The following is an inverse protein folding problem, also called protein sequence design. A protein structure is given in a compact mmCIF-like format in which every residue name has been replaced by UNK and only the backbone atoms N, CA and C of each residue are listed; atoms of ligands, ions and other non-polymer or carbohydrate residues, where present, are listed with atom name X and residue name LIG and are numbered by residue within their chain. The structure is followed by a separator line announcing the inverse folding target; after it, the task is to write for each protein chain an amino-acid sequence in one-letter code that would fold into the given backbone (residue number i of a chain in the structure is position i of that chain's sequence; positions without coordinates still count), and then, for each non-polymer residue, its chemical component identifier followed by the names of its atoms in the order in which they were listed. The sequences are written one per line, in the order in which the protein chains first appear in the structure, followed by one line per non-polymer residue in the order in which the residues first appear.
data_IF_996618984432
#
_entry.id   IF_996618984432
#
_cell.length_a   1.000
_cell.length_b   1.000
_cell.length_c   1.000
_cell.angle_alpha   90.00
_cell.angle_beta   90.00
_cell.angle_gamma   90.00
#
_symmetry.space_group_name_H-M   'P 1'
#
loop_
_entity.id
_entity.type
_entity.pdbx_description
1 polymer ?
#
# COMPACT_ATOMS: atom_id res chain seq x y z
N UNK A 1 4.24 32.46 -0.95
CA UNK A 1 5.52 32.71 -1.40
C UNK A 1 6.13 31.73 -2.23
N UNK A 2 5.45 31.83 -3.44
CA UNK A 2 5.44 30.19 -4.17
C UNK A 2 6.63 30.38 -4.94
N UNK A 3 8.01 29.80 -4.51
CA UNK A 3 9.19 29.79 -5.46
C UNK A 3 8.98 28.70 -6.21
N UNK A 4 8.35 28.49 -7.28
CA UNK A 4 8.27 27.60 -8.92
C UNK A 4 9.45 27.12 -9.19
N UNK A 5 10.08 26.13 -8.60
CA UNK A 5 11.72 26.20 -8.97
C UNK A 5 11.18 25.14 -10.12
N UNK A 6 11.46 25.52 -11.89
CA UNK A 6 12.03 25.04 -12.57
C UNK A 6 12.98 24.63 -12.73
N UNK A 7 13.42 23.26 -13.53
CA UNK A 7 14.12 22.81 -13.84
C UNK A 7 14.31 22.27 -15.41
N UNK A 8 16.09 22.49 -16.03
CA UNK A 8 16.01 22.23 -17.32
C UNK A 8 15.49 20.39 -17.45
N UNK A 9 14.52 19.90 -17.98
CA UNK A 9 13.93 18.68 -18.58
C UNK A 9 15.08 17.74 -19.59
N UNK A 10 15.50 17.36 -19.84
CA UNK A 10 15.77 15.93 -21.01
C UNK A 10 16.15 14.62 -20.67
N UNK A 11 15.78 14.04 -21.87
CA UNK A 11 15.15 12.54 -22.08
C UNK A 11 17.00 12.46 -21.66
N UNK A 12 16.98 10.96 -20.42
CA UNK A 12 17.82 10.10 -20.46
C UNK A 12 17.58 8.32 -21.00
N UNK A 13 18.51 8.50 -21.69
CA UNK A 13 18.79 6.46 -21.60
C UNK A 13 19.23 5.97 -20.59
N UNK A 14 19.13 4.96 -19.61
CA UNK A 14 19.38 4.18 -18.79
C UNK A 14 20.05 3.20 -19.58
N UNK A 15 20.90 2.24 -19.54
CA UNK A 15 21.23 0.92 -19.87
C UNK A 15 20.94 0.36 -19.17
N UNK A 16 20.42 -0.87 -19.23
CA UNK A 16 20.19 -1.97 -17.98
C UNK A 16 20.77 -3.29 -18.29
N UNK A 17 21.37 -3.25 -19.12
CA UNK A 17 22.84 -4.60 -19.60
C UNK A 17 21.30 -5.13 -19.99
N UNK A 18 21.81 -6.66 -20.22
CA UNK A 18 20.01 -7.88 -20.54
C UNK A 18 19.11 -7.25 -20.25
N UNK A 19 18.54 -6.48 -19.62
CA UNK A 19 17.42 -6.11 -18.91
C UNK A 19 17.17 -5.08 -20.35
N UNK A 20 17.52 -4.83 -21.09
CA UNK A 20 17.53 -3.54 -22.09
C UNK A 20 17.70 -2.34 -21.97
N UNK A 21 16.89 -1.03 -22.58
CA UNK A 21 17.03 0.51 -21.84
C UNK A 21 16.24 0.86 -21.42
N UNK A 22 15.83 1.88 -20.92
CA UNK A 22 14.98 2.58 -20.09
C UNK A 22 15.22 4.10 -20.45
N UNK A 23 13.96 5.16 -20.96
CA UNK A 23 14.49 6.26 -21.07
C UNK A 23 13.06 6.92 -19.76
N UNK A 24 14.20 7.93 -19.53
CA UNK A 24 13.60 8.85 -18.30
C UNK A 24 13.64 10.56 -18.74
N UNK A 25 13.79 11.12 -17.34
CA UNK A 25 13.70 12.55 -17.62
C UNK A 25 14.72 12.93 -16.42
N UNK A 26 15.81 13.70 -17.20
CA UNK A 26 16.67 13.87 -16.14
C UNK A 26 16.26 15.27 -15.84
N UNK A 27 16.33 15.72 -14.69
CA UNK A 27 16.41 17.30 -13.91
C UNK A 27 17.90 18.43 -13.66
N UNK A 28 18.22 19.17 -14.48
CA UNK A 28 18.83 19.70 -14.20
C UNK A 28 20.49 18.64 -14.67
N UNK A 29 21.09 18.68 -13.81
CA UNK A 29 22.83 17.69 -13.51
C UNK A 29 22.64 17.43 -12.09
N UNK A 30 21.04 17.03 -11.56
CA UNK A 30 20.54 16.83 -10.14
C UNK A 30 19.91 15.52 -9.63
N UNK A 31 18.98 15.43 -10.60
CA UNK A 31 17.58 14.12 -10.33
C UNK A 31 17.54 13.84 -11.62
N UNK A 32 17.18 12.34 -11.63
CA UNK A 32 16.29 11.71 -12.61
C UNK A 32 15.61 10.76 -12.34
N UNK A 33 14.07 10.91 -13.30
CA UNK A 33 13.23 10.15 -13.08
C UNK A 33 12.73 9.38 -13.59
N UNK A 34 12.34 7.70 -13.73
CA UNK A 34 11.89 7.04 -14.57
C UNK A 34 10.96 6.43 -13.79
N UNK A 35 9.39 6.45 -14.28
CA UNK A 35 8.11 6.19 -14.35
C UNK A 35 7.53 5.35 -14.72
N UNK A 36 6.70 4.91 -14.36
CA UNK A 36 5.85 3.86 -14.94
C UNK A 36 6.44 2.27 -14.84
N UNK A 37 7.47 1.53 -14.52
CA UNK A 37 8.26 0.71 -14.52
C UNK A 37 7.54 -0.62 -14.09
N UNK A 38 6.91 -1.28 -14.98
CA UNK A 38 6.19 -2.65 -13.98
C UNK A 38 6.95 -3.38 -13.27
N UNK A 39 7.02 -4.17 -12.27
CA UNK A 39 7.06 -5.14 -11.70
C UNK A 39 6.50 -6.53 -11.10
N UNK A 40 5.66 -6.73 -12.06
CA UNK A 40 4.77 -7.63 -11.88
C UNK A 40 3.82 -7.73 -13.24
N UNK A 41 3.41 -8.76 -13.53
CA UNK A 41 2.36 -9.24 -14.65
C UNK A 41 1.04 -8.36 -14.57
N UNK A 42 0.08 -8.00 -14.94
CA UNK A 42 -1.17 -7.62 -14.29
C UNK A 42 -2.01 -8.41 -13.72
N UNK A 43 -2.68 -7.99 -12.51
CA UNK A 43 -3.80 -8.68 -11.76
C UNK A 43 -4.71 -8.38 -12.63
N UNK A 44 -5.00 -8.58 -13.86
CA UNK A 44 -6.64 -8.69 -14.44
C UNK A 44 -7.35 -9.70 -14.57
N UNK A 45 -8.36 -9.66 -15.33
CA UNK A 45 -9.32 -10.96 -15.04
C UNK A 45 -9.63 -11.87 -14.62
N UNK A 46 -8.51 -13.33 -15.25
CA UNK A 46 -8.42 -14.06 -13.94
C UNK A 46 -7.71 -14.10 -13.06
N UNK A 47 -6.79 -13.35 -13.29
CA UNK A 47 -5.62 -12.92 -12.17
C UNK A 47 -5.97 -11.83 -10.91
N UNK A 48 -7.74 -11.42 -11.07
CA UNK A 48 -7.92 -10.53 -10.24
C UNK A 48 -8.18 -11.31 -8.89
N UNK A 49 -7.37 -10.60 -7.92
CA UNK A 49 -7.57 -11.39 -6.24
C UNK A 49 -6.90 -12.40 -6.42
N UNK A 50 -5.18 -12.43 -7.14
CA UNK A 50 -4.40 -13.41 -7.05
C UNK A 50 -3.06 -13.02 -6.63
N UNK A 51 -2.51 -13.71 -5.73
CA UNK A 51 -0.81 -12.98 -5.82
C UNK A 51 -0.63 -12.86 -6.81
N UNK A 52 0.46 -11.11 -6.87
CA UNK A 52 1.03 -10.82 -8.10
C UNK A 52 1.92 -11.95 -8.48
N UNK A 53 2.56 -11.84 -10.20
CA UNK A 53 3.15 -12.76 -10.68
C UNK A 53 4.16 -11.91 -11.20
N UNK A 54 5.64 -12.60 -10.72
CA UNK A 54 6.34 -12.39 -11.83
C UNK A 54 7.05 -12.03 -12.77
N UNK A 55 7.77 -10.64 -13.16
CA UNK A 55 8.22 -10.67 -14.50
C UNK A 55 8.66 -11.95 -15.15
N UNK A 56 8.41 -12.75 -16.21
CA UNK A 56 9.27 -13.68 -17.09
C UNK A 56 10.84 -13.27 -16.39
N UNK A 57 11.65 -14.19 -16.42
CA UNK A 57 12.98 -14.05 -16.51
C UNK A 57 13.94 -13.52 -17.80
N UNK A 58 13.15 -13.61 -18.76
CA UNK A 58 13.25 -12.68 -20.35
C UNK A 58 12.63 -11.81 -20.29
N UNK A 59 12.03 -11.09 -19.35
CA UNK A 59 11.22 -9.90 -19.25
C UNK A 59 12.24 -8.56 -19.83
N UNK A 60 12.06 -8.07 -20.75
CA UNK A 60 13.18 -6.77 -21.28
C UNK A 60 12.58 -5.36 -20.96
N UNK A 61 13.25 -4.51 -20.68
CA UNK A 61 12.96 -3.23 -20.64
C UNK A 61 13.46 -2.38 -22.01
N UNK A 62 11.92 -3.16 -23.14
CA UNK A 62 12.73 -1.76 -24.54
C UNK A 62 11.03 -1.63 -24.98
N UNK A 63 11.52 -0.90 -26.40
CA UNK A 63 10.12 -0.42 -27.13
C UNK A 63 10.23 -1.06 -28.41
N UNK A 64 9.77 -1.78 -29.09
CA UNK A 64 9.75 -2.41 -30.15
C UNK A 64 10.94 -3.34 -30.65
N UNK A 65 11.91 -3.37 -31.85
CA UNK A 65 13.12 -4.07 -32.48
C UNK A 65 14.26 -3.63 -31.40
N UNK A 66 14.28 -2.54 -31.03
CA UNK A 66 16.01 -1.81 -30.01
C UNK A 66 15.58 -0.54 -29.58
N UNK A 67 14.49 0.04 -29.26
CA UNK A 67 13.93 1.20 -28.48
C UNK A 67 14.08 1.66 -27.00
N UNK A 68 14.61 1.90 -26.41
CA UNK A 68 14.08 2.06 -24.80
C UNK A 68 12.51 1.83 -24.40
N UNK A 69 12.76 1.02 -23.32
CA UNK A 69 11.00 1.61 -22.58
C UNK A 69 10.86 2.89 -22.51
N UNK A 70 9.75 3.53 -22.59
CA UNK A 70 9.52 4.94 -22.31
C UNK A 70 8.87 4.77 -20.91
N UNK A 71 9.71 5.55 -20.01
CA UNK A 71 9.38 5.47 -18.85
C UNK A 71 9.76 7.76 -18.03
N UNK A 72 9.49 8.14 -19.34
CA UNK A 72 9.08 9.50 -18.89
C UNK A 72 7.50 10.18 -18.57
N UNK A 73 6.80 9.56 -18.76
CA UNK A 73 5.08 9.40 -18.08
C UNK A 73 5.18 8.52 -17.00
N UNK A 74 4.35 8.87 -16.59
CA UNK A 74 3.47 7.98 -15.25
C UNK A 74 2.58 7.06 -15.60
N UNK A 75 2.13 5.99 -15.62
CA UNK A 75 1.27 4.89 -15.68
C UNK A 75 -0.04 5.16 -14.75
N UNK A 76 -0.90 4.34 -15.28
CA UNK A 76 -2.09 4.59 -14.51
C UNK A 76 -2.26 4.10 -13.03
N UNK A 77 -2.41 4.34 -12.10
CA UNK A 77 -2.66 3.94 -10.54
C UNK A 77 -3.62 3.03 -10.67
N UNK A 78 -3.89 2.39 -9.39
CA UNK A 78 -5.11 1.12 -9.13
C UNK A 78 -6.12 2.05 -9.15
N UNK A 79 -7.16 1.21 -9.13
CA UNK A 79 -8.73 1.77 -9.11
C UNK A 79 -9.28 1.94 -7.68
N UNK A 80 -9.31 3.37 -7.84
CA UNK A 80 -10.15 4.36 -6.35
C UNK A 80 -11.27 5.40 -7.07
N UNK A 81 -11.46 5.47 -5.91
CA UNK A 81 -12.69 6.73 -5.64
C UNK A 81 -11.64 8.02 -5.43
N UNK A 82 -11.59 8.78 -6.30
CA UNK A 82 -10.49 9.69 -6.17
C UNK A 82 -11.16 10.86 -5.61
N UNK A 83 -10.40 11.68 -4.64
CA UNK A 83 -10.77 12.94 -3.75
C UNK A 83 -9.77 14.04 -4.98
N UNK A 84 -8.53 13.75 -5.12
CA UNK A 84 -7.86 14.62 -5.76
C UNK A 84 -6.79 13.65 -6.34
N UNK A 85 -6.32 13.87 -7.42
CA UNK A 85 -5.08 13.42 -8.62
C UNK A 85 -4.62 14.71 -9.01
N UNK A 86 -3.98 15.37 -8.89
CA UNK A 86 -3.29 16.20 -10.60
C UNK A 86 -3.47 15.80 -11.13
N UNK A 87 -3.63 16.29 -11.93
CA UNK A 87 -3.97 16.14 -13.89
C UNK A 87 -2.69 15.21 -14.54
N UNK A 88 -3.05 13.87 -14.47
CA UNK A 88 -1.77 13.21 -15.61
C UNK A 88 -2.06 14.64 -16.67
N UNK A 89 -1.29 14.33 -17.65
CA UNK A 89 -0.89 15.02 -18.37
C UNK A 89 -2.09 14.25 -19.29
N UNK A 90 -3.16 14.40 -19.91
CA UNK A 90 -4.25 13.93 -20.82
C UNK A 90 -5.17 13.22 -20.63
N UNK A 91 -6.16 12.67 -19.73
CA UNK A 91 -7.26 12.41 -19.70
C UNK A 91 -8.16 12.28 -18.26
N UNK A 92 -9.14 11.92 -18.50
CA UNK A 92 -10.49 12.37 -17.83
C UNK A 92 -10.78 11.17 -16.39
N UNK A 93 -9.81 10.27 -16.33
CA UNK A 93 -9.95 9.38 -14.87
C UNK A 93 -9.39 8.26 -15.44
N UNK A 94 -7.70 8.58 -14.41
CA UNK A 94 -6.33 7.71 -15.23
C UNK A 94 -6.33 6.21 -14.20
N UNK A 95 -7.13 5.63 -13.88
CA UNK A 95 -6.82 4.27 -12.97
C UNK A 95 -7.08 3.17 -14.21
N UNK A 96 -6.40 1.75 -13.46
CA UNK A 96 -6.29 0.90 -14.46
C UNK A 96 -6.20 -0.53 -13.32
N UNK A 97 -6.88 -1.57 -13.74
CA UNK A 97 -6.47 -2.66 -12.95
C UNK A 97 -5.00 -3.01 -12.96
N UNK A 98 -4.23 -3.03 -14.56
CA UNK A 98 -3.19 -3.08 -14.92
C UNK A 98 -2.55 -1.59 -14.41
N UNK A 99 -1.98 -1.90 -13.21
CA UNK A 99 -1.32 -0.91 -12.64
C UNK A 99 -0.08 -0.94 -11.18
N UNK A 100 0.68 -2.55 -11.50
CA UNK A 100 1.28 -3.00 -10.18
C UNK A 100 2.70 -2.20 -11.42
N UNK A 101 2.60 -0.80 -11.23
CA UNK A 101 4.23 0.25 -11.69
C UNK A 101 4.85 0.73 -10.17
N UNK A 102 6.17 0.81 -10.47
CA UNK A 102 6.68 2.13 -9.96
C UNK A 102 7.40 2.74 -10.45
N UNK A 103 7.85 4.10 -9.84
CA UNK A 103 8.55 5.43 -10.15
C UNK A 103 9.46 5.11 -9.30
N UNK A 104 10.65 5.64 -10.24
CA UNK A 104 12.11 5.70 -9.51
C UNK A 104 12.50 7.13 -9.84
N UNK A 105 13.24 7.85 -8.69
CA UNK A 105 13.82 8.81 -8.60
C UNK A 105 15.57 8.78 -7.58
N UNK A 106 16.10 8.99 -9.06
CA UNK A 106 17.22 9.33 -8.72
C UNK A 106 18.54 10.10 -8.32
N UNK A 107 19.76 10.83 -7.65
CA UNK A 107 20.45 11.63 -8.01
C UNK A 107 21.09 11.11 -9.11
N UNK A 108 21.75 12.25 -9.95
CA UNK A 108 22.40 12.28 -11.33
C UNK A 108 24.08 11.61 -10.57
N UNK A 109 24.39 10.49 -11.25
CA UNK A 109 25.89 10.03 -11.32
C UNK A 109 26.31 8.73 -11.74
N UNK A 110 27.03 8.10 -12.13
CA UNK A 110 27.27 7.34 -12.57
C UNK A 110 26.99 5.99 -12.09
N UNK A 111 26.05 5.58 -12.79
CA UNK A 111 25.36 4.11 -12.21
C UNK A 111 25.55 3.27 -12.22
N UNK A 112 27.08 2.55 -12.51
CA UNK A 112 27.87 1.59 -12.49
C UNK A 112 28.84 1.80 -11.53
N UNK A 113 29.00 3.03 -10.92
CA UNK A 113 29.91 3.20 -9.46
C UNK A 113 29.43 3.66 -8.17
N UNK A 114 28.20 4.02 -8.60
CA UNK A 114 27.09 5.07 -7.58
C UNK A 114 26.70 3.23 -6.58
N UNK A 115 26.99 3.90 -5.29
CA UNK A 115 26.18 3.49 -4.68
C UNK A 115 25.31 4.02 -3.38
N UNK A 116 24.35 4.55 -3.97
CA UNK A 116 23.16 5.35 -3.27
C UNK A 116 22.42 4.87 -2.50
N UNK A 117 22.03 5.04 -1.49
CA UNK A 117 21.04 4.88 -0.27
C UNK A 117 19.96 4.42 -0.87
N UNK A 118 18.68 3.67 -0.80
CA UNK A 118 17.50 3.44 -1.23
C UNK A 118 16.76 3.23 0.18
N UNK A 119 15.67 4.12 -0.61
CA UNK A 119 14.10 4.67 -0.06
C UNK A 119 12.89 3.71 -1.07
N UNK A 120 12.61 2.83 -0.21
CA UNK A 120 11.33 2.20 -0.75
C UNK A 120 10.12 2.72 -0.11
N UNK A 121 8.84 3.43 -0.96
CA UNK A 121 8.50 3.90 -0.69
C UNK A 121 6.85 3.45 -0.42
N UNK A 122 6.03 3.53 0.46
CA UNK A 122 5.15 2.99 0.55
C UNK A 122 4.05 4.17 0.76
N UNK A 123 3.26 4.42 0.10
CA UNK A 123 2.19 5.58 0.02
C UNK A 123 1.22 4.96 1.11
N UNK A 124 0.38 6.00 1.73
CA UNK A 124 -0.76 5.95 2.29
C UNK A 124 -1.73 6.46 1.86
N UNK A 125 -3.51 6.20 1.81
CA UNK A 125 -4.50 6.62 2.03
C UNK A 125 -5.18 5.75 2.37
N UNK A 126 -5.75 5.05 3.87
CA UNK A 126 -6.55 3.70 4.33
C UNK A 126 -6.64 2.73 3.78
N UNK A 127 -5.04 2.47 3.16
CA UNK A 127 -5.65 1.22 1.64
C UNK A 127 -6.85 1.50 0.68
N UNK A 128 -7.47 2.34 0.46
CA UNK A 128 -8.74 2.75 -0.38
C UNK A 128 -8.02 3.46 -1.83
N UNK A 129 -7.63 4.16 -1.00
CA UNK A 129 -6.86 5.48 -2.42
C UNK A 129 -4.96 5.35 -1.80
N UNK A 130 -4.63 6.45 -3.07
CA UNK A 130 -3.40 6.82 -3.27
C UNK A 130 -2.54 6.28 -4.34
N UNK A 131 -1.09 7.13 -4.73
CA UNK A 131 -0.59 6.68 -5.85
C UNK A 131 1.24 7.22 -5.58
N UNK A 132 1.66 6.30 -6.47
CA UNK A 132 3.15 5.88 -6.72
C UNK A 132 3.89 7.48 -6.66
N UNK A 133 3.89 8.49 -5.61
CA UNK A 133 4.49 9.53 -6.17
C UNK A 133 4.00 10.35 -7.15
N UNK A 134 3.07 10.12 -7.79
CA UNK A 134 2.55 11.18 -8.80
C UNK A 134 1.91 12.41 -8.59
N UNK A 135 1.89 12.07 -7.18
CA UNK A 135 1.04 13.56 -7.25
C UNK A 135 2.59 14.58 -6.95
N UNK A 136 2.48 16.03 -7.38
CA UNK A 136 2.88 17.03 -7.14
C UNK A 136 3.41 17.18 -5.86
N UNK A 137 3.01 17.25 -5.13
CA UNK A 137 3.53 17.37 -3.72
C UNK A 137 3.80 16.31 -2.97
N UNK A 138 3.92 15.23 -3.42
CA UNK A 138 5.12 13.99 -3.16
C UNK A 138 6.04 13.26 -4.17
N UNK A 139 6.44 14.43 -5.66
CA UNK A 139 7.13 14.32 -6.06
C UNK A 139 8.87 14.43 -5.40
N UNK A 140 9.58 13.59 -5.30
CA UNK A 140 10.79 13.59 -4.71
C UNK A 140 12.06 14.50 -5.32
N UNK A 141 11.76 14.95 -6.22
CA UNK A 141 12.65 15.10 -7.58
C UNK A 141 13.32 16.55 -6.36
N UNK A 142 12.44 17.64 -5.84
CA UNK A 142 12.86 18.97 -5.42
C UNK A 142 13.95 18.80 -4.10
N UNK A 143 13.26 17.39 -2.97
CA UNK A 143 13.84 16.92 -2.28
C UNK A 143 15.58 16.49 -2.11
N UNK A 144 15.51 16.02 -3.76
CA UNK A 144 17.10 15.15 -4.40
C UNK A 144 17.67 16.56 -4.58
N UNK A 145 17.29 17.07 -5.77
CA UNK A 145 17.55 18.80 -6.28
C UNK A 145 18.25 19.90 -5.78
N UNK A 146 17.33 20.22 -4.71
CA UNK A 146 17.32 21.11 -3.83
C UNK A 146 18.08 20.73 -2.13
N UNK A 147 17.15 19.53 -2.09
CA UNK A 147 16.82 19.80 -0.29
C UNK A 147 18.14 18.76 0.25
N UNK A 148 19.33 18.76 -0.95
CA UNK A 148 20.06 17.47 -0.71
C UNK A 148 20.27 16.01 -0.31
N UNK A 149 18.76 15.48 -0.78
CA UNK A 149 18.78 13.98 -0.67
C UNK A 149 20.14 13.56 -1.79
N UNK A 150 20.46 12.89 -1.19
CA UNK A 150 21.44 12.08 -1.94
C UNK A 150 20.95 10.64 -1.61
N UNK A 151 20.02 9.90 -2.09
CA UNK A 151 19.60 8.56 -1.75
C UNK A 151 18.43 8.13 -3.34
N UNK A 152 18.25 7.21 -3.56
CA UNK A 152 17.06 6.84 -4.84
C UNK A 152 16.06 6.53 -3.77
N UNK A 153 14.79 6.97 -4.31
CA UNK A 153 13.44 7.17 -3.87
C UNK A 153 13.11 6.16 -5.40
N UNK A 154 12.19 5.02 -4.62
CA UNK A 154 11.33 4.04 -5.48
C UNK A 154 9.94 3.76 -4.33
N UNK A 155 9.17 4.86 -5.16
CA UNK A 155 7.84 4.44 -5.05
C UNK A 155 6.72 3.64 -5.67
N UNK A 156 6.04 3.07 -5.02
CA UNK A 156 5.37 1.80 -5.15
C UNK A 156 3.84 2.06 -5.33
N UNK A 157 3.37 1.97 -6.79
CA UNK A 157 1.88 1.34 -6.69
C UNK A 157 1.53 -0.09 -6.35
N UNK A 158 0.40 -0.19 -5.77
CA UNK A 158 -0.06 -1.52 -5.20
C UNK A 158 -1.51 -1.85 -5.38
N UNK A 159 -2.42 -2.72 -5.31
CA UNK A 159 -3.71 -2.67 -5.38
C UNK A 159 -4.32 -2.20 -3.88
N UNK A 160 -5.14 -1.47 -4.37
CA UNK A 160 -6.15 -0.88 -3.06
C UNK A 160 -7.14 -1.88 -2.86
N UNK A 161 -8.64 -1.17 -1.88
CA UNK A 161 -10.07 -1.05 -2.08
C UNK A 161 -10.07 -2.58 -2.04
N UNK A 162 -11.19 -2.99 -2.76
CA UNK A 162 -11.78 -4.05 -3.30
C UNK A 162 -10.64 -5.26 -4.02
N UNK A 163 -9.89 -4.21 -4.64
CA UNK A 163 -9.21 -4.90 -5.60
C UNK A 163 -8.02 -5.59 -4.71
N UNK A 164 -7.48 -4.89 -3.48
CA UNK A 164 -6.31 -4.97 -2.90
C UNK A 164 -6.47 -5.85 -1.73
N UNK A 165 -7.66 -5.81 -1.17
CA UNK A 165 -8.07 -6.24 0.62
C UNK A 165 -9.60 -7.03 0.04
N UNK A 166 -10.03 -7.34 -0.69
CA UNK A 166 -11.22 -8.47 -0.61
C UNK A 166 -10.40 -9.53 0.24
N UNK A 167 -11.05 -9.97 1.36
CA UNK A 167 -10.71 -11.36 1.80
C UNK A 167 -11.67 -12.14 2.13
N UNK A 168 -11.58 -13.43 2.36
CA UNK A 168 -12.90 -14.37 2.52
C UNK A 168 -12.24 -15.81 2.56
N UNK A 169 -12.80 -16.62 3.12
CA UNK A 169 -12.92 -18.06 2.60
C UNK A 169 -12.88 -18.33 1.58
N UNK A 170 -13.63 -18.35 1.27
CA UNK A 170 -13.99 -18.35 -0.73
C UNK A 170 -13.10 -17.99 -1.48
N UNK A 171 -12.03 -17.44 -1.55
CA UNK A 171 -11.04 -17.09 -1.50
C UNK A 171 -9.85 -17.94 -1.52
N UNK A 172 -9.67 -17.99 -0.40
CA UNK A 172 -8.94 -19.39 0.32
C UNK A 172 -9.31 -20.45 -0.07
N UNK A 173 -10.79 -21.03 -0.34
CA UNK A 173 -10.89 -22.08 -0.94
C UNK A 173 -10.94 -21.75 -2.70
N UNK A 174 -10.85 -21.02 -3.48
CA UNK A 174 -11.04 -21.11 -4.92
C UNK A 174 -9.13 -21.11 -5.09
N UNK A 175 -8.75 -20.51 -4.47
CA UNK A 175 -6.87 -20.29 -4.60
C UNK A 175 -6.23 -21.84 -4.20
N UNK A 176 -7.34 -22.64 -3.50
CA UNK A 176 -6.53 -23.84 -2.87
C UNK A 176 -6.12 -23.37 -1.90
N UNK A 177 -5.80 -22.66 -0.83
CA UNK A 177 -4.96 -22.19 -0.02
C UNK A 177 -3.65 -21.00 0.20
N UNK A 178 -3.99 -21.15 -1.69
CA UNK A 178 -2.46 -20.40 -1.80
C UNK A 178 -3.24 -18.70 -1.54
N UNK A 179 -3.91 -17.90 -1.62
CA UNK A 179 -4.63 -16.84 -1.33
C UNK A 179 -5.75 -16.44 -0.43
N UNK A 180 -5.54 -15.59 0.04
CA UNK A 180 -7.86 -15.41 0.88
C UNK A 180 -7.94 -14.12 0.94
N UNK A 181 -6.71 -13.02 0.68
CA UNK A 181 -6.56 -12.01 0.97
C UNK A 181 -5.10 -10.68 0.46
N UNK A 182 -4.79 -9.58 1.34
CA UNK A 182 -3.91 -9.10 1.31
C UNK A 182 -3.04 -9.17 0.09
N UNK A 183 -3.80 -9.40 -1.22
CA UNK A 183 -3.15 -8.83 -2.29
C UNK A 183 -2.00 -7.49 -2.50
N UNK A 184 -2.87 -6.53 -1.93
CA UNK A 184 -1.89 -5.20 -1.86
C UNK A 184 -1.33 -5.33 -1.11
N UNK A 185 -0.46 -6.94 -0.17
CA UNK A 185 0.37 -6.54 0.52
C UNK A 185 1.81 -7.57 0.12
N UNK A 186 0.98 -8.35 -0.94
CA UNK A 186 1.74 -8.98 -1.67
C UNK A 186 2.44 -8.32 -3.03
N UNK A 187 1.95 -7.70 -3.43
CA UNK A 187 2.02 -6.47 -4.78
C UNK A 187 3.57 -5.80 -4.27
N UNK A 188 3.05 -4.94 -2.46
CA UNK A 188 4.39 -4.53 -2.10
C UNK A 188 5.72 -5.70 -1.62
N UNK A 189 5.68 -6.51 -1.58
CA UNK A 189 6.38 -7.86 -1.27
C UNK A 189 7.22 -7.72 -2.45
N UNK A 190 6.71 -8.11 -4.16
CA UNK A 190 6.92 -8.38 -5.01
C UNK A 190 7.32 -7.42 -5.57
N UNK A 191 7.18 -6.07 -5.51
CA UNK A 191 7.96 -4.92 -5.51
C UNK A 191 9.47 -4.54 -4.74
N UNK A 192 9.05 -5.06 -3.52
CA UNK A 192 10.63 -5.02 -2.85
C UNK A 192 11.47 -6.10 -3.36
N UNK A 193 11.20 -7.26 -3.70
CA UNK A 193 11.63 -8.49 -4.32
C UNK A 193 12.44 -7.81 -5.56
N UNK A 194 11.53 -7.02 -6.63
CA UNK A 194 12.06 -6.37 -7.58
C UNK A 194 13.39 -5.28 -7.58
N UNK A 195 13.34 -4.75 -6.37
CA UNK A 195 13.96 -3.96 -6.55
C UNK A 195 15.30 -4.13 -5.71
N UNK A 196 15.21 -5.08 -4.98
CA UNK A 196 16.57 -5.90 -4.83
C UNK A 196 16.87 -6.53 -5.68
N UNK A 197 16.66 -7.06 -6.64
CA UNK A 197 17.00 -7.64 -7.87
C UNK A 197 18.03 -6.12 -8.71
N UNK A 198 17.11 -5.79 -8.90
CA UNK A 198 17.44 -4.48 -10.13
C UNK A 198 17.95 -3.26 -9.74
N UNK A 199 17.88 -2.83 -8.43
CA UNK A 199 18.27 -1.25 -8.30
C UNK A 199 19.66 -0.73 -8.27
N UNK A 200 20.43 -1.56 -8.10
CA UNK A 200 21.45 -1.68 -8.73
C UNK A 200 21.90 -1.30 -10.11
N UNK A 201 20.91 -1.91 -10.82
CA UNK A 201 21.15 -1.13 -12.54
C UNK A 201 20.69 0.53 -12.46
N UNK A 202 20.48 1.18 -11.18
CA UNK A 202 19.89 2.31 -10.92
C UNK A 202 20.86 3.41 -10.41
N UNK A 203 21.98 2.41 -10.11
CA UNK A 203 22.95 3.10 -9.07
C UNK A 203 22.85 2.60 -7.55
N UNK A 204 21.46 1.92 -7.13
CA UNK A 204 21.61 1.83 -6.03
C UNK A 204 22.23 0.76 -5.13
N UNK A 205 22.54 1.40 -3.88
CA UNK A 205 23.17 -0.16 -2.97
C UNK A 205 22.13 -0.91 -2.64
N UNK A 206 22.55 -2.58 -2.63
CA UNK A 206 21.60 -3.25 -2.46
C UNK A 206 21.51 -3.63 -0.98
N UNK A 207 22.55 -3.04 -0.22
CA UNK A 207 22.78 -3.74 1.09
C UNK A 207 22.36 -2.32 2.37
N UNK A 208 21.24 -0.89 1.37
CA UNK A 208 21.34 0.10 1.94
C UNK A 208 20.08 0.43 1.68
N UNK A 209 19.12 -0.70 1.63
CA UNK A 209 17.76 -0.22 1.47
C UNK A 209 17.00 -0.52 2.61
N UNK A 210 16.26 1.06 2.81
CA UNK A 210 15.07 1.73 3.64
C UNK A 210 13.64 1.33 3.41
N UNK A 211 12.98 0.55 4.28
CA UNK A 211 11.84 0.44 3.83
C UNK A 211 10.98 1.68 4.80
N UNK A 212 10.02 2.21 3.48
CA UNK A 212 9.61 3.74 4.55
C UNK A 212 7.95 3.97 3.89
N UNK A 213 7.65 4.46 4.95
CA UNK A 213 5.89 4.93 4.71
C UNK A 213 5.17 5.66 5.19
N UNK A 214 3.96 6.16 5.24
CA UNK A 214 3.36 6.97 5.42
C UNK A 214 1.30 6.45 5.43
N UNK A 215 1.14 6.29 7.18
CA UNK A 215 -0.09 6.21 7.15
C UNK A 215 -0.50 4.91 7.27
N UNK A 216 -1.14 4.28 6.12
CA UNK A 216 -1.36 3.00 5.77
C UNK A 216 -0.39 2.37 4.94
N UNK A 217 0.53 3.13 4.67
CA UNK A 217 2.01 2.57 4.47
C UNK A 217 2.98 2.28 5.29
N UNK A 218 2.69 3.03 6.46
CA UNK A 218 3.90 2.61 7.81
C UNK A 218 2.98 1.42 8.28
N UNK A 219 1.81 1.19 8.35
CA UNK A 219 0.97 -0.19 8.79
C UNK A 219 1.82 -1.30 7.70
N UNK A 220 1.68 -1.06 6.60
CA UNK A 220 2.35 -1.82 5.49
C UNK A 220 3.74 -2.20 6.03
N UNK A 221 4.94 -1.40 6.16
CA UNK A 221 5.90 -1.63 6.48
C UNK A 221 6.22 -1.99 7.71
N UNK A 222 5.34 -2.25 8.86
CA UNK A 222 5.40 -3.29 9.92
C UNK A 222 4.89 -4.88 9.46
N UNK A 223 3.66 -4.63 8.14
CA UNK A 223 3.12 -5.80 7.69
C UNK A 223 4.43 -6.66 7.48
N UNK A 224 5.06 -5.61 6.55
CA UNK A 224 6.44 -6.49 5.54
C UNK A 224 7.47 -6.68 6.27
N UNK A 225 7.63 -6.20 7.62
CA UNK A 225 9.11 -6.39 8.70
C UNK A 225 8.21 -7.42 9.23
N UNK A 226 6.86 -7.99 9.54
CA UNK A 226 6.89 -8.99 10.48
C UNK A 226 6.92 -10.39 9.58
N UNK A 227 6.59 -10.04 8.49
CA UNK A 227 6.66 -11.17 7.31
C UNK A 227 7.81 -11.80 7.26
N UNK A 228 8.89 -10.80 6.91
CA UNK A 228 10.64 -11.16 7.22
C UNK A 228 10.96 -11.47 8.01
N UNK A 229 10.58 -11.35 9.28
CA UNK A 229 11.35 -12.10 10.38
C UNK A 229 10.40 -13.62 10.35
N UNK A 230 9.44 -13.90 9.69
CA UNK A 230 8.97 -15.47 9.68
C UNK A 230 10.08 -16.12 9.07
N UNK A 231 10.76 -15.61 7.87
CA UNK A 231 11.79 -16.19 6.60
C UNK A 231 13.19 -16.41 7.52
N UNK A 232 13.75 -17.78 7.02
CA UNK A 232 15.15 -18.23 7.98
C UNK A 232 16.08 -17.34 7.46
N UNK A 233 16.49 -16.66 8.99
CA UNK A 233 18.01 -16.50 9.27
C UNK A 233 18.25 -14.77 8.53
N UNK A 234 18.88 -13.93 8.99
CA UNK A 234 19.64 -12.69 8.56
C UNK A 234 19.44 -12.35 7.82
N UNK A 235 20.00 -12.96 6.63
CA UNK A 235 20.70 -13.30 5.37
C UNK A 235 19.74 -13.12 4.48
N UNK A 236 18.43 -13.27 4.46
CA UNK A 236 17.16 -13.48 3.75
C UNK A 236 16.59 -11.97 3.75
N UNK A 237 17.15 -11.12 4.55
CA UNK A 237 16.35 -9.42 4.77
C UNK A 237 16.59 -8.51 3.44
N UNK A 238 15.33 -8.39 2.75
CA UNK A 238 15.32 -7.34 1.89
C UNK A 238 15.93 -5.97 2.25
N UNK A 239 15.51 -5.38 3.69
CA UNK A 239 15.84 -4.23 4.01
C UNK A 239 15.79 -4.76 5.49
N UNK A 240 17.27 -3.18 6.27
CA UNK A 240 17.59 -3.36 7.69
C UNK A 240 17.20 -1.73 8.22
N UNK A 241 16.44 -0.93 7.65
CA UNK A 241 15.85 0.27 8.04
C UNK A 241 14.28 0.46 7.60
N UNK A 242 13.65 0.70 9.29
CA UNK A 242 12.25 0.83 8.69
C UNK A 242 12.02 2.11 8.77
N UNK A 243 11.65 2.66 8.23
CA UNK A 243 10.68 4.37 8.72
C UNK A 243 9.33 4.51 8.43
N UNK A 244 8.35 4.51 9.75
CA UNK A 244 7.32 4.55 9.88
C UNK A 244 6.49 5.92 9.95
N UNK A 245 5.85 6.57 9.56
CA UNK A 245 5.44 7.92 9.56
C UNK A 245 3.82 7.57 10.16
N UNK A 246 3.01 7.80 11.14
CA UNK A 246 2.13 8.04 11.82
C UNK A 246 1.22 6.72 11.87
N UNK A 247 1.31 5.62 11.75
CA UNK A 247 0.58 4.40 11.97
C UNK A 247 1.63 3.42 12.25
N UNK A 248 1.05 2.04 12.85
CA UNK A 248 1.52 1.08 12.54
C UNK A 248 0.11 -0.10 12.70
N UNK A 249 0.35 -1.24 13.20
CA UNK A 249 -0.51 -2.57 13.45
C UNK A 249 -1.36 -2.23 14.79
N UNK A 250 -2.31 -1.63 15.31
CA UNK A 250 -2.78 -1.00 16.53
C UNK A 250 -3.19 -2.10 17.45
N UNK A 251 -3.92 -3.18 16.60
CA UNK A 251 -4.98 -4.34 17.10
C UNK A 251 -4.99 -5.77 16.13
N UNK A 252 -4.44 -6.85 16.44
CA UNK A 252 -4.68 -7.97 15.30
C UNK A 252 -5.78 -7.86 14.79
N UNK A 253 -5.46 -7.39 13.35
CA UNK A 253 -6.57 -7.60 12.13
C UNK A 253 -7.36 -8.34 11.77
N UNK A 254 -9.00 -8.41 11.53
CA UNK A 254 -10.00 -9.38 11.32
C UNK A 254 -9.88 -10.40 10.89
N UNK A 255 -10.28 -11.50 11.43
CA UNK A 255 -10.09 -13.13 10.78
C UNK A 255 -10.73 -12.84 9.37
N UNK A 256 -10.51 -13.92 8.52
CA UNK A 256 -10.98 -14.62 7.63
C UNK A 256 -12.98 -14.80 7.68
N UNK A 257 -13.02 -15.01 9.03
CA UNK A 257 -14.48 -15.12 9.21
C UNK A 257 -14.89 -13.90 9.94
N UNK A 258 -13.92 -13.04 9.98
CA UNK A 258 -14.87 -11.82 10.46
C UNK A 258 -14.80 -10.68 9.42
N UNK A 259 -14.41 -10.91 8.13
CA UNK A 259 -14.56 -10.53 6.62
C UNK A 259 -15.99 -11.14 6.22
N UNK A 260 -16.43 -12.08 6.36
CA UNK A 260 -17.48 -12.45 5.64
C UNK A 260 -18.79 -11.38 5.36
N UNK A 261 -19.13 -10.82 6.67
CA UNK A 261 -20.15 -10.11 6.33
C UNK A 261 -20.08 -9.02 5.28
N UNK A 262 -18.61 -8.72 5.13
CA UNK A 262 -18.09 -7.33 3.42
C UNK A 262 -18.10 -8.57 2.75
N UNK A 263 -17.80 -9.81 2.89
CA UNK A 263 -17.79 -10.15 1.43
C UNK A 263 -18.77 -10.81 1.27
N UNK A 264 -19.86 -11.22 1.62
CA UNK A 264 -21.53 -11.32 1.32
C UNK A 264 -22.12 -10.25 1.05
N UNK A 265 -22.09 -9.01 1.34
CA UNK A 265 -22.62 -7.52 0.92
C UNK A 265 -22.13 -7.68 -0.43
N UNK A 266 -20.56 -7.92 -0.42
CA UNK A 266 -20.14 -7.49 -1.88
C UNK A 266 -21.12 -8.18 -2.94
N UNK A 267 -21.28 -9.88 -2.88
CA UNK A 267 -21.65 -10.65 -3.46
C UNK A 267 -23.38 -10.22 -3.66
N UNK A 268 -23.95 -9.92 -2.17
CA UNK A 268 -25.47 -9.24 -2.78
C UNK A 268 -25.51 -8.43 -3.68
N UNK A 269 -24.61 -7.40 -3.53
CA UNK A 269 -24.77 -6.24 -4.36
C UNK A 269 -24.79 -6.56 -5.76
N UNK A 270 -23.97 -7.48 -6.07
CA UNK A 270 -23.88 -7.92 -7.30
C UNK A 270 -25.14 -9.08 -7.96
N UNK A 271 -26.13 -8.86 -7.08
CA UNK A 271 -26.70 -10.41 -7.11
C UNK A 271 -26.17 -12.04 -7.40
N UNK A 272 -25.07 -12.09 -6.82
CA UNK A 272 -24.48 -13.56 -6.91
C UNK A 272 -25.04 -14.00 -5.25
N UNK A 273 -25.58 -15.33 -5.31
CA UNK A 273 -26.37 -15.92 -4.80
C UNK A 273 -25.45 -16.48 -3.22
N UNK A 274 -25.97 -16.67 -2.20
CA UNK A 274 -25.06 -16.91 -1.03
C UNK A 274 -24.42 -18.53 -0.74
N UNK A 275 -25.74 -19.01 -1.55
CA UNK A 275 -25.89 -20.43 -2.13
C UNK A 275 -24.47 -20.93 -2.87
N UNK A 276 -24.28 -20.03 -4.06
CA UNK A 276 -23.01 -20.21 -5.13
C UNK A 276 -22.09 -20.79 -4.58
N UNK A 277 -21.26 -22.16 -4.83
CA UNK A 277 -19.95 -22.80 -4.36
C UNK A 277 -19.05 -20.96 -4.45
N UNK A 278 -18.10 -20.98 -3.83
CA UNK A 278 -16.85 -20.69 -3.59
C UNK A 278 -16.28 -20.26 -5.19
N UNK A 279 -16.14 -21.25 -5.85
CA UNK A 279 -15.12 -21.04 -6.88
C UNK A 279 -16.96 -20.08 -7.95
N UNK A 280 -17.96 -20.33 -7.92
CA UNK A 280 -18.98 -19.58 -8.83
C UNK A 280 -18.34 -18.01 -8.44
N UNK A 281 -18.72 -17.75 -6.19
CA UNK A 281 -18.68 -16.43 -6.59
C UNK A 281 -17.74 -15.67 -6.86
N UNK A 282 -16.28 -16.42 -7.08
CA UNK A 282 -15.43 -15.92 -7.61
C UNK A 282 -15.45 -15.52 -8.74
N UNK A 283 -15.55 -16.37 -9.74
CA UNK A 283 -16.06 -16.61 -11.11
C UNK A 283 -16.83 -15.23 -11.49
N UNK A 284 -17.89 -14.66 -11.36
CA UNK A 284 -19.03 -13.84 -11.08
C UNK A 284 -18.33 -12.92 -10.54
N UNK A 285 -17.97 -12.48 -9.56
CA UNK A 285 -17.02 -11.44 -8.98
C UNK A 285 -16.17 -10.85 -9.73
N UNK A 286 -15.40 -11.63 -10.34
CA UNK A 286 -14.43 -11.41 -11.70
C UNK A 286 -15.00 -11.30 -12.84
N UNK A 287 -16.02 -11.39 -13.23
CA UNK A 287 -16.80 -10.41 -14.20
C UNK A 287 -17.31 -9.02 -14.17
N UNK A 288 -17.55 -8.57 -12.97
CA UNK A 288 -17.88 -7.50 -12.58
C UNK A 288 -16.49 -6.34 -13.33
N UNK A 289 -17.37 -5.35 -13.78
CA UNK A 289 -16.29 -4.51 -14.30
C UNK A 289 -15.52 -3.30 -13.55
N UNK A 290 -14.15 -3.38 -13.57
CA UNK A 290 -13.53 -2.82 -12.39
C UNK A 290 -14.23 -1.08 -12.25
N UNK A 291 -15.04 -0.35 -13.13
CA UNK A 291 -15.70 0.70 -12.37
C UNK A 291 -17.08 0.74 -11.91
N UNK A 292 -17.58 -0.56 -11.76
CA UNK A 292 -18.89 -1.45 -11.02
C UNK A 292 -18.10 -1.05 -9.90
N UNK A 293 -17.32 -1.67 -9.61
CA UNK A 293 -16.50 -2.37 -7.93
C UNK A 293 -16.05 -0.83 -7.73
N UNK A 294 -15.09 0.15 -8.24
CA UNK A 294 -15.31 1.22 -7.38
C UNK A 294 -16.46 1.84 -6.80
N UNK A 295 -17.40 2.07 -7.91
CA UNK A 295 -18.52 2.72 -7.38
C UNK A 295 -19.81 2.14 -6.76
N UNK A 296 -19.43 0.59 -5.99
CA UNK A 296 -19.72 -0.09 -5.28
C UNK A 296 -19.73 0.59 -3.62
N UNK A 297 -18.16 0.60 -3.32
CA UNK A 297 -17.99 0.67 -2.23
C UNK A 297 -18.06 1.53 -1.02
N UNK A 298 -18.89 2.71 -1.81
CA UNK A 298 -19.41 3.93 -0.79
C UNK A 298 -20.52 3.42 -0.66
N UNK A 299 -21.75 2.59 -1.60
CA UNK A 299 -22.93 1.93 -1.03
C UNK A 299 -23.20 0.88 -0.16
N UNK A 300 -21.70 0.65 0.21
CA UNK A 300 -21.48 -1.16 1.39
C UNK A 300 -21.78 -0.32 2.89
N UNK A 301 -21.91 -1.13 3.73
CA UNK A 301 -22.09 -0.47 5.01
C UNK A 301 -20.93 -0.77 5.42
N UNK A 302 -20.02 -2.05 5.34
CA UNK A 302 -19.03 -2.86 5.51
C UNK A 302 -17.64 -2.33 4.26
N UNK A 303 -17.26 -0.75 4.06
CA UNK A 303 -17.31 -0.36 2.55
C UNK A 303 -15.98 -0.17 2.97
N UNK A 304 -14.94 -0.20 3.93
CA UNK A 304 -13.34 -0.18 4.21
C UNK A 304 -12.97 -1.53 3.74
N UNK A 305 -11.99 -1.92 3.18
CA UNK A 305 -10.98 -2.74 2.92
C UNK A 305 -9.77 -3.14 3.18
N UNK A 306 -9.13 -3.75 4.38
CA UNK A 306 -8.13 -3.67 4.83
C UNK A 306 -6.98 -5.00 5.12
N UNK A 307 -5.86 -5.13 5.35
CA UNK A 307 -5.53 -6.37 6.11
C UNK A 307 -6.20 -7.07 7.15
N UNK A 308 -5.69 -8.33 6.61
CA UNK A 308 -6.32 -9.16 7.35
C UNK A 308 -5.58 -10.53 7.91
N UNK A 309 -5.70 -11.11 8.76
CA UNK A 309 -5.28 -12.24 9.65
C UNK A 309 -5.65 -13.42 8.93
N UNK A 310 -4.81 -13.58 7.92
CA UNK A 310 -5.25 -14.59 6.66
C UNK A 310 -4.00 -16.16 7.11
N UNK A 311 -3.38 -16.25 8.32
CA UNK A 311 -1.91 -16.94 8.37
C UNK A 311 -0.82 -17.32 7.16
N UNK A 312 -1.59 -16.59 6.04
CA UNK A 312 -0.54 -16.51 4.67
C UNK A 312 0.90 -15.12 4.97
N UNK A 313 0.18 -14.13 5.27
CA UNK A 313 0.79 -13.05 5.38
C UNK A 313 0.83 -12.56 6.97
N UNK A 314 0.03 -12.07 7.25
CA UNK A 314 -0.22 -11.84 8.41
C UNK A 314 -0.87 -12.91 9.44
N UNK A 315 -0.24 -13.46 10.67
CA UNK A 315 -0.77 -14.25 11.67
C UNK A 315 -1.09 -13.61 12.91
N UNK A 316 -2.14 -15.07 13.21
CA UNK A 316 -2.98 -14.62 14.77
C UNK A 316 -2.37 -13.73 15.72
N UNK A 317 -1.14 -14.24 16.10
CA UNK A 317 -0.55 -13.80 16.37
C UNK A 317 0.39 -12.56 16.93
N UNK A 318 0.30 -11.76 15.56
CA UNK A 318 1.11 -10.69 15.69
C UNK A 318 1.50 -10.08 16.54
N UNK A 319 0.21 -9.67 18.01
CA UNK A 319 -0.17 -8.77 18.77
C UNK A 319 0.54 -9.62 20.33
N UNK A 320 0.40 -10.60 19.71
CA UNK A 320 1.59 -11.38 21.15
C UNK A 320 3.17 -11.53 20.64
N UNK A 321 3.57 -11.60 19.38
CA UNK A 321 4.78 -11.45 19.07
C UNK A 321 5.36 -10.70 19.26
N UNK A 322 4.83 -9.54 18.98
CA UNK A 322 5.33 -8.05 19.05
C UNK A 322 5.93 -7.54 20.37
N UNK A 323 5.12 -8.10 21.45
CA UNK A 323 5.37 -7.98 22.86
C UNK A 323 6.19 -9.30 23.09
N UNK A 324 6.88 -9.80 22.46
CA UNK A 324 7.85 -11.40 23.03
C UNK A 324 8.74 -10.83 22.93
N UNK A 325 9.76 -11.69 23.97
CA UNK A 325 11.39 -11.24 23.40
C UNK A 325 12.04 -12.17 22.30
N UNK A 326 10.85 -13.05 21.45
CA UNK A 326 11.56 -13.67 19.97
C UNK A 326 11.84 -12.65 19.30
N UNK A 327 10.87 -11.28 19.49
CA UNK A 327 10.34 -10.14 18.18
C UNK A 327 11.82 -9.26 18.69
N UNK A 328 12.05 -9.00 20.08
CA UNK A 328 13.32 -8.41 20.15
C UNK A 328 14.19 -9.21 19.84
N UNK A 329 14.55 -10.49 19.97
CA UNK A 329 16.22 -11.28 19.65
C UNK A 329 15.99 -11.29 18.19
N UNK A 330 14.93 -11.40 17.10
CA UNK A 330 15.27 -11.18 15.54
C UNK A 330 15.21 -10.28 15.44
N UNK A 331 14.81 -9.09 15.80
CA UNK A 331 15.16 -7.66 15.75
C UNK A 331 16.39 -7.48 15.60
N UNK A 332 17.19 -7.43 16.80
CA UNK A 332 18.40 -7.48 17.08
C UNK A 332 19.39 -8.28 16.12
N UNK A 333 19.17 -9.83 15.95
CA UNK A 333 19.93 -10.58 15.22
C UNK A 333 19.67 -10.19 13.64
N UNK A 334 18.96 -9.62 13.18
CA UNK A 334 18.75 -8.74 11.93
C UNK A 334 20.03 -7.63 12.11
N UNK A 335 20.11 -7.27 12.62
CA UNK A 335 20.32 -5.68 12.88
C UNK A 335 19.42 -4.49 12.27
N UNK A 336 17.91 -4.80 12.51
CA UNK A 336 17.31 -4.11 12.17
C UNK A 336 16.85 -2.27 12.85
N UNK A 337 17.24 -1.32 12.41
CA UNK A 337 16.78 -0.27 12.55
C UNK A 337 15.74 0.50 12.27
N UNK A 338 15.14 1.27 13.29
CA UNK A 338 13.19 1.69 13.15
C UNK A 338 13.94 3.32 13.35
N UNK A 339 12.46 4.03 12.46
CA UNK A 339 12.11 5.10 12.96
C UNK A 339 11.07 4.79 13.09
N UNK A 340 10.08 5.69 13.93
CA UNK A 340 8.69 5.59 13.81
C UNK A 340 8.80 7.26 14.61
N UNK A 341 7.00 7.31 14.26
CA UNK A 341 6.44 8.71 15.02
C UNK A 341 5.04 8.87 14.41
N UNK A 342 4.47 9.75 15.29
CA UNK A 342 2.64 10.46 15.22
C UNK A 342 2.82 11.76 15.30
N UNK A 343 2.11 12.35 14.03
CA UNK A 343 1.59 13.73 14.41
C UNK A 343 0.92 13.84 15.38
N UNK A 344 0.83 14.56 16.19
CA UNK A 344 0.07 15.25 17.37
C UNK A 344 -1.64 15.36 18.06
N UNK A 345 -2.28 15.63 16.27
CA UNK A 345 -3.76 15.64 15.99
C UNK A 345 -4.17 15.12 15.39
N UNK A 346 -3.99 13.45 15.24
CA UNK A 346 -4.50 12.39 13.75
C UNK A 346 -6.17 12.44 14.31
N UNK A 347 -6.71 12.40 15.23
CA UNK A 347 -8.06 12.60 15.81
C UNK A 347 -8.61 13.22 14.82
N UNK A 348 -8.23 14.75 14.33
CA UNK A 348 -9.05 15.69 13.88
C UNK A 348 -9.30 14.94 12.21
N UNK A 349 -8.35 14.36 11.86
CA UNK A 349 -8.56 13.82 10.40
C UNK A 349 -9.73 12.61 10.27
N UNK A 350 -9.56 11.66 11.27
CA UNK A 350 -10.43 10.73 11.68
C UNK A 350 -12.25 11.26 11.80
N UNK A 351 -11.59 12.27 12.54
CA UNK A 351 -13.33 12.48 13.00
C UNK A 351 -14.01 13.42 11.87
N UNK A 352 -13.71 13.61 10.60
CA UNK A 352 -13.75 14.45 9.43
C UNK A 352 -14.26 12.99 8.53
N UNK A 353 -13.19 12.26 8.64
CA UNK A 353 -13.15 11.29 6.81
C UNK A 353 -13.63 9.71 7.74
N UNK A 354 -14.87 8.92 7.03
CA UNK A 354 -15.77 8.01 7.29
C UNK A 354 -16.50 8.16 8.80
N UNK A 355 -16.50 9.03 9.48
CA UNK A 355 -17.03 9.53 10.57
C UNK A 355 -18.53 9.12 10.84
N UNK A 356 -19.22 8.36 11.54
CA UNK A 356 -20.66 8.03 11.64
C UNK A 356 -21.67 9.44 11.13
N UNK A 357 -22.31 9.19 10.12
CA UNK A 357 -23.68 10.15 10.00
C UNK A 357 -24.53 10.45 10.63
N UNK A 358 -24.97 9.57 11.67
CA UNK A 358 -26.23 9.62 12.85
C UNK A 358 -25.24 9.55 14.24
N UNK A 359 -26.27 10.66 15.39
CA UNK A 359 -25.58 10.60 16.43
C UNK A 359 -25.87 9.55 17.22
N UNK A 360 -25.51 7.60 16.68
CA UNK A 360 -26.00 6.71 17.75
C UNK A 360 -24.64 5.72 17.73
N UNK A 361 -24.94 4.97 18.77
CA UNK A 361 -24.44 3.94 18.85
C UNK A 361 -24.06 3.24 17.83
N UNK A 362 -24.68 2.85 17.34
CA UNK A 362 -24.98 1.82 16.15
C UNK A 362 -24.30 2.14 14.55
N UNK A 363 -24.10 3.74 14.78
CA UNK A 363 -23.95 4.08 13.69
C UNK A 363 -21.83 4.23 13.59
N UNK A 364 -21.93 4.99 15.21
CA UNK A 364 -20.37 4.84 15.73
C UNK A 364 -19.74 3.54 15.79
N UNK A 365 -20.58 2.19 16.13
CA UNK A 365 -20.14 0.76 15.77
C UNK A 365 -19.75 0.53 14.53
N UNK A 366 -20.67 0.94 13.15
CA UNK A 366 -20.48 0.82 12.10
C UNK A 366 -18.94 1.11 11.72
N UNK A 367 -18.80 2.14 11.90
CA UNK A 367 -17.75 2.79 11.56
C UNK A 367 -16.01 2.02 12.15
N UNK A 368 -16.50 2.00 13.29
CA UNK A 368 -15.21 2.20 14.25
C UNK A 368 -15.23 0.07 13.81
N UNK A 369 -15.88 -0.85 13.56
CA UNK A 369 -15.96 -2.03 12.90
C UNK A 369 -15.27 -2.14 11.21
N UNK A 370 -15.37 -1.21 10.54
CA UNK A 370 -14.96 -0.96 9.24
C UNK A 370 -13.28 -0.82 9.21
N UNK A 371 -12.66 -0.60 10.69
CA UNK A 371 -11.48 -0.37 10.70
C UNK A 371 -10.78 -1.71 11.84
N UNK A 372 -11.96 -2.48 12.30
CA UNK A 372 -10.96 -3.29 13.69
C UNK A 372 -12.00 -3.88 13.92
N UNK A 373 -11.82 -5.70 14.09
CA UNK A 373 -12.14 -6.37 14.87
C UNK A 373 -13.40 -6.14 15.21
N UNK A 374 -14.44 -6.98 15.26
CA UNK A 374 -16.04 -6.78 16.21
C UNK A 374 -15.38 -6.77 17.80
N UNK A 375 -14.57 -7.36 18.50
CA UNK A 375 -13.90 -8.03 19.60
C UNK A 375 -13.27 -6.33 20.09
N UNK A 376 -12.30 -6.05 18.89
CA UNK A 376 -11.53 -4.60 19.46
C UNK A 376 -12.23 -3.43 19.23
N UNK A 377 -13.34 -3.42 18.61
CA UNK A 377 -14.64 -2.38 18.27
C UNK A 377 -15.41 -2.31 19.65
N UNK A 378 -15.81 -3.15 20.10
CA UNK A 378 -16.85 -3.35 21.57
C UNK A 378 -15.45 -2.79 22.20
N UNK A 379 -14.28 -3.28 22.60
CA UNK A 379 -13.49 -2.69 24.04
C UNK A 379 -13.17 -1.05 23.82
N UNK A 380 -13.38 -0.53 22.57
CA UNK A 380 -12.91 1.06 22.35
C UNK A 380 -13.92 1.34 22.72
N UNK A 381 -15.09 1.16 22.26
CA UNK A 381 -16.39 1.55 22.20
C UNK A 381 -16.81 1.95 23.92
N UNK A 382 -16.32 0.68 24.47
CA UNK A 382 -17.11 0.20 26.41
C UNK A 382 -15.98 1.14 26.57
N UNK A 383 -14.80 1.98 26.23
CA UNK A 383 -13.56 2.25 26.87
C UNK A 383 -13.99 3.98 26.94
N UNK A 384 -14.65 4.64 26.10
CA UNK A 384 -14.45 5.74 25.79
C UNK A 384 -16.43 6.45 26.48
N UNK A 385 -17.55 5.22 26.04
CA UNK A 385 -18.64 5.50 26.75
C UNK A 385 -19.45 6.25 24.86
N UNK A 386 -20.59 6.31 25.06
CA UNK A 386 -21.19 7.01 24.23
C UNK A 386 -21.21 8.60 24.43
N UNK A 387 -21.52 9.80 23.83
CA UNK A 387 -21.44 10.66 23.92
C UNK A 387 -22.99 11.16 24.95
N UNK A 388 -23.26 12.00 26.03
CA UNK A 388 -24.64 12.04 26.20
C UNK A 388 -25.49 12.97 25.57
N UNK A 389 -24.61 13.70 24.61
CA UNK A 389 -25.20 14.72 23.16
C UNK A 389 -25.70 13.78 22.02
N UNK A 390 -26.73 14.25 21.50
CA UNK A 390 -27.63 14.11 20.32
C UNK A 390 -26.31 14.89 19.40
N UNK A 391 -25.30 15.85 19.42
CA UNK A 391 -24.89 16.66 18.30
C UNK A 391 -24.31 15.67 17.89
N UNK A 392 -24.52 15.35 16.47
CA UNK A 392 -23.54 14.62 15.45
C UNK A 392 -21.64 14.85 15.45
N UNK A 393 -21.37 16.53 15.73
CA UNK A 393 -20.57 16.96 15.60
C UNK A 393 -19.63 16.33 17.12
N UNK A 394 -20.07 15.95 18.15
CA UNK A 394 -19.44 15.09 19.03
C UNK A 394 -18.95 13.82 18.97
N UNK A 395 -19.92 13.02 18.34
CA UNK A 395 -20.08 11.15 18.04
C UNK A 395 -18.87 11.15 16.73
N UNK A 396 -18.83 12.21 15.87
CA UNK A 396 -17.35 12.40 15.20
C UNK A 396 -16.34 12.47 15.56
N UNK A 397 -16.37 13.45 16.96
CA UNK A 397 -14.78 13.70 17.64
C UNK A 397 -14.62 12.73 18.17
N UNK A 398 -15.77 12.15 18.68
CA UNK A 398 -15.31 10.54 19.81
C UNK A 398 -14.82 9.88 18.90
N UNK A 399 -15.30 9.63 17.48
CA UNK A 399 -14.71 8.99 16.47
C UNK A 399 -13.63 8.78 16.12
N UNK A 400 -13.31 10.11 15.86
CA UNK A 400 -11.90 10.45 15.82
C UNK A 400 -10.62 10.33 16.95
N UNK A 401 -10.67 10.56 18.57
CA UNK A 401 -10.22 9.96 19.43
C UNK A 401 -10.19 8.73 19.70
N UNK A 402 -11.11 7.70 19.30
CA UNK A 402 -10.97 6.20 19.81
C UNK A 402 -10.11 5.78 18.04
N UNK A 403 -10.19 6.32 16.81
CA UNK A 403 -9.71 5.51 16.14
C UNK A 403 -7.66 6.16 16.31
N UNK A 404 -7.26 7.60 16.70
CA UNK A 404 -6.38 7.65 17.48
C UNK A 404 -5.66 6.62 18.78
N UNK A 405 -6.14 6.51 19.56
CA UNK A 405 -6.48 5.69 20.64
C UNK A 405 -5.52 4.31 20.09
N UNK A 406 -6.44 4.10 19.08
CA UNK A 406 -5.69 2.82 18.57
C UNK A 406 -4.39 2.90 17.25
N UNK A 407 -3.93 3.44 17.07
CA UNK A 407 -3.08 4.04 16.34
C UNK A 407 -1.82 4.54 17.17
N UNK A 408 -2.30 5.40 18.24
CA UNK A 408 -0.88 5.76 18.95
C UNK A 408 -0.77 5.32 20.21
N UNK A 409 -1.64 4.88 20.71
CA UNK A 409 -1.57 4.54 22.55
C UNK A 409 -1.60 2.62 22.28
N UNK A 410 -1.03 1.87 22.38
CA UNK A 410 -0.56 0.81 23.01
C UNK A 410 -1.41 0.91 24.61
N UNK A 411 -2.30 0.59 24.89
CA UNK A 411 -3.09 1.19 26.53
C UNK A 411 -2.85 -0.33 26.87
N UNK A 412 -2.14 0.33 28.30
CA UNK A 412 -1.09 -1.09 29.74
C UNK A 412 -2.92 -1.38 29.94
#
# INVERSE_FOLDING_TARGET
MGNTISYDEKAYDLNLGDKGKIRGIQFDQKSRRYAGIPYALPPTGNYRWRKPRPLPSSYTYANGEDGPFDATQFKAICPQKTFHVGKAEGGDGTYSEDCLFMNIWTPVGDEKTSKWPVMLWLHGGWFQMGDPSQDPGMDPTELISTGGLNAIVVAIGYRLNIFGFLAGEALLEESQGDSAGNFGLWDQRMAAEWVKENISLFGGDLNNITLAGRSAGAYSVEAQMLYEFRKPGPKTSLYRRVFMNSNAIPAQPKSLQETNPQFEEVCRLFNIDEEDSAKEKIARLRQVTTQDLVEAIPKLEHHTFRPVTDHLFIHSNVMEYLRSQDFAHEFKSRGYKILIGEVANEETLYSVYNSPTEPSLDALKMQVMNYYSPQVSERVIKRYGAPASEDLEDWKRLFGRQSVTLITRHSN
#
